data_IF_561856035890
#
_entry.id   IF_561856035890
#
_cell.length_a   1.000
_cell.length_b   1.000
_cell.length_c   1.000
_cell.angle_alpha   90.00
_cell.angle_beta   90.00
_cell.angle_gamma   90.00
#
_symmetry.space_group_name_H-M   'P 1'
#
loop_
_entity.id
_entity.type
_entity.pdbx_description
1 polymer ?
#
# COMPACT_ATOMS: atom_id res chain seq x y z
N UNK A 1 9.55 10.48 -17.10
CA UNK A 1 7.84 10.32 -17.42
C UNK A 1 7.70 9.00 -16.67
N UNK A 2 7.79 8.33 -17.90
CA UNK A 2 7.70 6.71 -18.49
C UNK A 2 7.99 6.27 -16.46
N UNK A 3 9.28 6.16 -16.63
CA UNK A 3 9.80 5.62 -15.03
C UNK A 3 9.38 6.04 -13.68
N UNK A 4 8.60 6.76 -13.14
CA UNK A 4 7.71 7.33 -12.42
C UNK A 4 6.46 6.18 -12.05
N UNK A 5 5.95 6.53 -13.49
CA UNK A 5 4.38 5.50 -13.92
C UNK A 5 4.42 4.35 -13.72
N UNK A 6 5.59 3.77 -14.06
CA UNK A 6 5.88 2.33 -14.13
C UNK A 6 6.10 2.05 -11.96
N UNK A 7 7.14 3.19 -11.40
CA UNK A 7 6.97 2.72 -10.33
C UNK A 7 5.41 3.24 -9.62
N UNK A 8 4.79 3.69 -9.51
CA UNK A 8 3.34 3.90 -8.85
C UNK A 8 2.95 2.72 -9.08
N UNK A 9 2.99 1.70 -10.81
CA UNK A 9 1.78 0.63 -10.42
C UNK A 9 2.65 -0.57 -9.84
N UNK A 10 3.60 -0.16 -9.56
CA UNK A 10 4.43 -1.62 -9.06
C UNK A 10 3.86 -0.88 -7.48
N UNK A 11 3.83 -0.25 -6.92
CA UNK A 11 3.20 0.53 -6.11
C UNK A 11 1.94 0.20 -5.08
N UNK A 12 1.21 0.34 -6.55
CA UNK A 12 0.04 -0.16 -6.29
C UNK A 12 -0.87 -0.99 -6.52
N UNK A 13 0.19 -2.18 -7.18
CA UNK A 13 0.12 -3.43 -7.15
C UNK A 13 0.14 -4.18 -5.87
N UNK A 14 1.38 -3.75 -4.98
CA UNK A 14 2.10 -4.02 -4.26
C UNK A 14 0.84 -3.78 -2.89
N UNK A 15 0.34 -2.52 -3.01
CA UNK A 15 -0.84 -2.18 -2.07
C UNK A 15 -1.98 -2.47 -1.91
N UNK A 16 -2.45 -3.37 -3.45
CA UNK A 16 -3.54 -4.19 -3.76
C UNK A 16 -3.63 -4.93 -2.34
N UNK A 17 -2.56 -5.99 -2.92
CA UNK A 17 -2.45 -7.20 -2.60
C UNK A 17 -1.87 -7.11 -0.58
N UNK A 18 -1.39 -6.05 -0.12
CA UNK A 18 -1.37 -5.42 1.28
C UNK A 18 -2.53 -5.92 1.72
N UNK A 19 -3.92 -4.92 0.95
CA UNK A 19 -4.59 -4.89 1.55
C UNK A 19 -5.67 -5.80 1.46
N UNK A 20 -5.78 -7.15 0.66
CA UNK A 20 -6.10 -7.74 0.26
C UNK A 20 -5.38 -9.06 2.03
N UNK A 21 -4.30 -8.54 2.03
CA UNK A 21 -3.96 -9.35 3.34
C UNK A 21 -4.62 -9.09 4.42
N UNK A 22 -4.45 -7.66 4.53
CA UNK A 22 -5.46 -7.21 5.38
C UNK A 22 -6.38 -7.40 6.06
N UNK A 23 -7.15 -7.45 4.82
CA UNK A 23 -8.55 -7.75 4.96
C UNK A 23 -8.67 -9.35 5.44
N UNK A 24 -8.35 -10.16 4.98
CA UNK A 24 -7.82 -11.39 5.01
C UNK A 24 -7.59 -12.07 7.07
N UNK A 25 -6.69 -11.03 7.34
CA UNK A 25 -5.83 -11.20 8.67
C UNK A 25 -6.98 -10.21 9.82
N UNK A 26 -8.00 -9.30 9.33
CA UNK A 26 -9.26 -9.02 9.86
C UNK A 26 -9.94 -9.97 10.05
N UNK A 27 -10.39 -11.11 8.87
CA UNK A 27 -11.36 -11.81 8.77
C UNK A 27 -10.82 -13.23 10.36
N UNK A 28 -9.35 -13.34 10.55
CA UNK A 28 -9.10 -14.20 11.21
C UNK A 28 -9.29 -13.25 12.86
N UNK A 29 -9.82 -12.93 12.78
CA UNK A 29 -10.19 -11.86 14.41
C UNK A 29 -8.43 -11.63 15.07
N UNK A 30 -7.81 -11.19 14.11
CA UNK A 30 -6.39 -10.23 14.57
C UNK A 30 -6.66 -8.75 13.90
N UNK A 31 -7.29 -8.08 14.45
CA UNK A 31 -7.84 -6.84 13.92
C UNK A 31 -6.88 -5.65 13.98
N UNK A 32 -5.98 -5.93 15.12
CA UNK A 32 -5.06 -5.01 15.48
C UNK A 32 -3.81 -5.22 14.40
N UNK A 33 -3.34 -6.28 13.91
CA UNK A 33 -2.95 -6.92 12.97
C UNK A 33 -3.07 -6.33 11.84
N UNK A 34 -4.51 -6.67 11.14
CA UNK A 34 -5.08 -5.92 10.17
C UNK A 34 -5.14 -4.43 9.64
N UNK A 35 -5.13 -3.99 11.15
CA UNK A 35 -5.35 -2.39 10.77
C UNK A 35 -4.06 -1.79 10.65
N UNK A 36 -2.87 -2.24 11.29
CA UNK A 36 -1.46 -1.81 11.13
C UNK A 36 -1.05 -2.10 9.84
N UNK A 37 -1.54 -3.40 9.25
CA UNK A 37 -1.20 -3.45 7.54
C UNK A 37 -1.87 -2.52 7.10
N UNK A 38 -3.04 -2.43 6.93
CA UNK A 38 -3.58 -1.40 5.97
C UNK A 38 -3.04 -0.26 5.76
N UNK A 39 -2.63 0.49 7.16
CA UNK A 39 -1.62 1.45 7.68
C UNK A 39 -0.48 1.65 6.79
N UNK A 40 0.32 0.83 7.01
CA UNK A 40 1.31 0.41 5.97
C UNK A 40 1.54 0.11 4.52
N UNK A 41 0.19 -0.29 4.19
CA UNK A 41 0.12 -0.15 2.93
C UNK A 41 -0.12 0.87 2.05
N UNK A 42 -0.89 2.04 3.17
CA UNK A 42 -1.21 3.52 2.70
C UNK A 42 -0.43 4.32 2.55
N UNK A 43 0.67 4.06 3.89
CA UNK A 43 2.06 4.83 4.07
C UNK A 43 2.70 4.22 2.21
N UNK A 44 2.87 2.91 1.97
CA UNK A 44 4.11 2.66 1.59
C UNK A 44 3.67 3.50 -0.26
N UNK A 45 2.20 3.38 -0.42
CA UNK A 45 1.94 3.66 -1.60
C UNK A 45 1.79 5.46 -1.64
N UNK A 46 1.78 6.26 -0.31
CA UNK A 46 1.58 7.66 -0.60
C UNK A 46 3.17 7.97 -0.46
N UNK A 47 3.93 7.45 0.00
CA UNK A 47 5.50 7.96 0.49
C UNK A 47 5.77 7.69 -1.22
N UNK A 48 6.16 7.17 -1.88
CA UNK A 48 6.78 7.25 -3.18
C UNK A 48 5.52 8.67 -4.17
N UNK A 49 4.36 8.37 -4.06
CA UNK A 49 3.78 9.14 -4.60
C UNK A 49 4.08 10.46 -4.28
N UNK A 50 4.02 10.80 -3.03
CA UNK A 50 4.90 12.39 -2.98
C UNK A 50 6.21 13.20 -3.00
N UNK A 51 6.85 12.00 -2.85
CA UNK A 51 8.33 11.79 -3.68
C UNK A 51 8.87 12.24 -5.10
N UNK A 52 7.62 11.31 -5.85
CA UNK A 52 7.32 11.64 -7.66
C UNK A 52 6.85 12.42 -7.97
N UNK A 53 5.60 13.36 -7.52
CA UNK A 53 4.92 14.06 -8.19
C UNK A 53 4.49 15.35 -7.53
N UNK A 54 5.39 15.58 -6.36
CA UNK A 54 4.70 16.71 -5.04
C UNK A 54 6.24 17.73 -4.93
N UNK A 55 7.24 17.44 -5.26
CA UNK A 55 8.58 17.42 -5.03
C UNK A 55 9.26 17.91 -6.43
#
# INVERSE_FOLDING_TARGET
MIFKIVMLLIAAWISIYTFSFGVWTWNKKNRFGAFVVMLIALAATVTPFMYLFLK
#
